data_IF_937794026747
#
_entry.id   IF_937794026747
#
_cell.length_a   1.000
_cell.length_b   1.000
_cell.length_c   1.000
_cell.angle_alpha   90.00
_cell.angle_beta   90.00
_cell.angle_gamma   90.00
#
_symmetry.space_group_name_H-M   'P 1'
#
loop_
_entity.id
_entity.type
_entity.pdbx_description
1 polymer ?
#
# COMPACT_ATOMS: atom_id res chain seq x y z
N UNK A 1 3.79 -16.96 7.94
CA UNK A 1 3.42 -15.31 8.09
C UNK A 1 3.19 -14.85 6.41
N UNK A 2 4.52 -14.76 5.40
CA UNK A 2 4.30 -14.13 4.43
C UNK A 2 3.67 -15.49 3.36
N UNK A 3 4.11 -16.51 3.59
CA UNK A 3 3.65 -17.39 2.80
C UNK A 3 1.94 -17.60 3.17
N UNK A 4 1.60 -18.15 4.29
CA UNK A 4 0.42 -18.00 4.70
C UNK A 4 -0.98 -17.07 3.93
N UNK A 5 0.09 -15.88 4.21
CA UNK A 5 -0.83 -14.73 3.39
C UNK A 5 -0.43 -14.75 1.92
N UNK A 6 0.29 -15.43 1.17
CA UNK A 6 -0.25 -15.70 -0.30
C UNK A 6 -0.42 -16.97 -0.53
N UNK A 7 -0.81 -17.80 0.22
CA UNK A 7 -1.59 -19.03 0.18
C UNK A 7 -3.15 -18.97 0.40
N UNK A 8 -3.32 -17.54 1.25
CA UNK A 8 -4.52 -17.16 1.29
C UNK A 8 -5.25 -16.28 -0.12
N UNK A 9 -4.10 -15.92 -0.26
CA UNK A 9 -4.92 -14.84 -1.70
C UNK A 9 -4.93 -15.71 -2.96
N UNK A 10 -4.20 -16.89 -2.99
CA UNK A 10 -4.24 -17.77 -4.35
C UNK A 10 -5.81 -18.10 -3.99
N UNK A 11 -6.27 -18.83 -2.65
CA UNK A 11 -7.51 -19.43 -2.46
C UNK A 11 -8.40 -18.49 -3.05
N UNK A 12 -8.28 -17.20 -2.44
CA UNK A 12 -9.45 -15.97 -2.51
C UNK A 12 -9.33 -15.85 -4.12
N UNK A 13 -8.54 -15.96 -4.87
CA UNK A 13 -8.93 -15.74 -6.56
C UNK A 13 -8.85 -17.03 -7.07
N UNK A 14 -9.07 -18.27 -6.36
CA UNK A 14 -9.50 -19.50 -7.29
C UNK A 14 -10.98 -19.51 -7.01
N UNK A 15 -11.50 -19.34 -5.67
CA UNK A 15 -12.92 -19.41 -5.14
C UNK A 15 -13.66 -18.39 -6.18
N UNK A 16 -13.07 -17.51 -6.72
CA UNK A 16 -13.74 -16.25 -6.96
C UNK A 16 -13.96 -16.79 -8.88
N UNK A 17 -13.29 -17.93 -9.43
CA UNK A 17 -12.88 -17.91 -10.63
C UNK A 17 -11.45 -17.31 -11.13
N UNK A 18 -10.93 -17.07 -10.77
CA UNK A 18 -9.67 -15.92 -11.03
C UNK A 18 -8.59 -16.77 -10.58
N UNK A 19 -7.53 -16.81 -11.69
CA UNK A 19 -6.27 -17.13 -11.31
C UNK A 19 -5.58 -16.49 -10.92
N UNK A 20 -4.17 -16.96 -10.06
CA UNK A 20 -3.24 -15.74 -9.44
C UNK A 20 -1.91 -15.58 -10.20
N UNK A 21 -2.28 -14.94 -11.25
CA UNK A 21 -0.88 -14.51 -11.62
C UNK A 21 0.03 -13.53 -11.13
N UNK A 22 1.35 -13.44 -11.76
CA UNK A 22 2.52 -12.86 -11.54
C UNK A 22 3.10 -12.27 -12.68
N UNK A 23 3.66 -11.06 -12.39
CA UNK A 23 4.21 -10.81 -13.11
C UNK A 23 5.30 -11.02 -13.89
N UNK A 24 6.01 -12.26 -13.03
CA UNK A 24 7.44 -12.93 -13.45
C UNK A 24 7.02 -13.58 -14.08
N UNK A 25 5.52 -14.06 -14.65
CA UNK A 25 5.19 -15.06 -15.96
C UNK A 25 4.99 -14.87 -16.99
N UNK A 26 4.89 -15.79 -17.85
CA UNK A 26 4.95 -14.98 -19.40
C UNK A 26 3.54 -14.32 -19.32
N UNK A 27 3.85 -13.38 -20.62
CA UNK A 27 2.66 -12.25 -20.46
C UNK A 27 3.06 -11.53 -22.06
N UNK A 28 2.50 -10.50 -21.95
CA UNK A 28 2.46 -9.54 -23.22
C UNK A 28 3.75 -8.50 -22.54
N UNK A 29 3.84 -8.08 -23.38
CA UNK A 29 5.12 -6.46 -23.20
C UNK A 29 4.84 -5.46 -24.21
N UNK A 30 4.67 -4.35 -23.46
CA UNK A 30 4.59 -2.98 -24.84
C UNK A 30 6.37 -2.77 -25.12
N UNK A 31 5.70 -2.63 -26.55
CA UNK A 31 7.05 -1.82 -27.00
C UNK A 31 6.46 -0.71 -27.82
N UNK A 32 7.59 0.54 -27.91
CA UNK A 32 7.14 1.86 -28.15
C UNK A 32 8.26 1.72 -29.58
N UNK A 33 7.81 1.91 -30.88
CA UNK A 33 8.59 2.21 -32.13
C UNK A 33 8.12 3.61 -32.49
N UNK A 34 8.99 4.65 -31.97
CA UNK A 34 8.36 6.07 -32.38
C UNK A 34 7.73 6.28 -32.01
N UNK A 35 5.80 6.70 -32.52
CA UNK A 35 4.75 7.68 -32.12
C UNK A 35 4.15 6.23 -31.53
N UNK A 36 4.04 4.68 -32.52
CA UNK A 36 3.51 4.09 -32.16
C UNK A 36 3.53 2.78 -31.53
N UNK A 37 2.72 2.43 -30.04
CA UNK A 37 2.82 1.19 -29.60
C UNK A 37 2.58 -0.28 -29.80
N UNK A 38 3.49 -1.04 -29.46
CA UNK A 38 2.59 -2.17 -29.75
C UNK A 38 2.95 -2.97 -28.77
N UNK A 39 2.11 -4.46 -29.04
CA UNK A 39 2.38 -5.44 -28.10
C UNK A 39 3.00 -6.78 -28.72
N UNK A 40 4.05 -7.13 -27.54
CA UNK A 40 4.42 -8.63 -28.42
C UNK A 40 4.32 -9.70 -27.14
N UNK A 41 4.45 -11.06 -27.56
CA UNK A 41 4.04 -12.24 -26.63
C UNK A 41 5.82 -12.15 -26.02
N UNK A 42 6.26 -13.11 -24.86
CA UNK A 42 7.13 -13.79 -24.64
C UNK A 42 8.10 -14.38 -25.82
N UNK A 43 8.06 -14.06 -26.84
CA UNK A 43 8.90 -14.38 -27.94
C UNK A 43 8.87 -13.77 -28.78
N UNK A 44 8.73 -12.30 -28.47
CA UNK A 44 8.65 -11.41 -29.64
C UNK A 44 8.04 -11.08 -30.24
N UNK A 45 6.84 -12.06 -30.83
CA UNK A 45 5.85 -11.95 -31.80
C UNK A 45 4.91 -11.13 -31.50
N UNK A 46 4.17 -10.17 -32.30
CA UNK A 46 3.24 -9.21 -31.86
C UNK A 46 2.03 -9.82 -32.13
N UNK A 47 1.18 -9.27 -31.03
CA UNK A 47 -0.09 -9.78 -31.09
C UNK A 47 -1.19 -8.92 -31.86
N UNK A 48 -1.74 -9.95 -32.71
CA UNK A 48 -2.50 -9.74 -33.55
C UNK A 48 -4.23 -9.77 -33.16
N UNK A 49 -4.01 -10.98 -31.89
CA UNK A 49 -5.74 -11.51 -31.87
C UNK A 49 -6.35 -10.10 -31.46
N UNK A 50 -7.38 -9.91 -32.47
CA UNK A 50 -8.58 -8.99 -32.27
C UNK A 50 -8.95 -8.74 -30.67
N UNK A 51 -9.46 -9.82 -29.53
CA UNK A 51 -9.51 -10.30 -28.43
C UNK A 51 -8.91 -9.59 -27.77
N UNK A 52 -7.15 -9.90 -27.95
CA UNK A 52 -6.50 -9.62 -26.63
C UNK A 52 -6.28 -8.20 -26.77
N UNK A 53 -5.79 -7.74 -28.06
CA UNK A 53 -5.98 -6.03 -28.27
C UNK A 53 -7.38 -5.16 -27.73
N UNK A 54 -8.53 -5.65 -27.64
CA UNK A 54 -9.25 -4.75 -27.53
C UNK A 54 -9.23 -5.01 -25.44
N UNK A 55 -9.16 -6.18 -25.30
CA UNK A 55 -8.65 -6.23 -23.69
C UNK A 55 -7.78 -5.22 -23.28
N UNK A 56 -7.02 -5.36 -24.11
CA UNK A 56 -5.21 -4.30 -23.73
C UNK A 56 -6.06 -3.05 -23.74
N UNK A 57 -6.87 -2.86 -24.67
CA UNK A 57 -7.30 -1.30 -24.70
C UNK A 57 -8.26 -0.88 -23.21
N UNK A 58 -9.34 -1.77 -23.23
CA UNK A 58 -10.29 -1.67 -22.19
C UNK A 58 -9.55 -2.14 -20.49
N UNK A 59 -8.09 -1.86 -20.38
CA UNK A 59 -7.01 -1.70 -19.34
C UNK A 59 -7.26 -0.31 -19.17
N UNK A 60 -6.87 0.68 -20.44
CA UNK A 60 -6.32 1.80 -20.35
C UNK A 60 -5.30 2.22 -19.62
N UNK A 61 -4.01 1.09 -19.75
CA UNK A 61 -2.84 1.39 -19.42
C UNK A 61 -2.20 2.64 -19.56
N UNK A 62 -1.74 2.76 -19.00
CA UNK A 62 -1.29 4.66 -19.15
C UNK A 62 -0.21 4.78 -20.12
N UNK A 63 -0.32 6.00 -21.18
CA UNK A 63 1.12 5.68 -21.96
C UNK A 63 2.50 6.15 -21.32
N UNK A 64 2.58 6.88 -20.30
CA UNK A 64 3.86 7.11 -19.67
C UNK A 64 4.59 5.81 -19.28
N UNK A 65 3.73 4.90 -18.83
CA UNK A 65 4.16 3.69 -18.06
C UNK A 65 5.69 2.99 -18.61
N UNK A 66 6.96 2.36 -18.30
CA UNK A 66 7.63 1.93 -19.19
C UNK A 66 7.66 0.55 -18.39
N UNK A 67 7.87 -0.28 -18.89
CA UNK A 67 7.98 -1.82 -18.70
C UNK A 67 7.17 -2.75 -18.06
N UNK A 68 6.39 -2.25 -19.69
CA UNK A 68 4.78 -3.07 -18.59
C UNK A 68 4.73 -4.44 -19.37
N UNK A 69 4.14 -5.06 -18.28
CA UNK A 69 4.00 -6.40 -18.62
C UNK A 69 1.95 -6.71 -18.38
N UNK A 70 1.80 -7.30 -19.64
CA UNK A 70 0.38 -7.94 -19.18
C UNK A 70 0.41 -9.04 -19.06
N UNK A 71 -0.77 -9.60 -18.26
CA UNK A 71 -1.46 -11.17 -18.13
C UNK A 71 -1.77 -11.51 -19.36
N UNK A 72 -1.48 -12.79 -20.14
CA UNK A 72 -2.01 -13.37 -21.00
C UNK A 72 -3.51 -14.09 -20.76
N UNK A 73 -4.05 -14.33 -19.62
CA UNK A 73 -5.14 -14.87 -19.52
C UNK A 73 -6.24 -13.60 -18.87
N UNK A 74 -7.19 -14.02 -19.28
CA UNK A 74 -8.46 -12.33 -18.95
C UNK A 74 -8.56 -12.95 -17.33
N UNK A 75 -8.81 -14.06 -16.57
CA UNK A 75 -9.16 -14.54 -16.07
C UNK A 75 -8.09 -14.21 -14.50
N UNK A 76 -6.69 -13.61 -14.91
CA UNK A 76 -5.44 -13.35 -14.15
C UNK A 76 -5.83 -11.90 -12.72
N UNK A 77 -5.71 -12.53 -11.51
CA UNK A 77 -6.13 -11.52 -10.56
C UNK A 77 -5.93 -10.03 -10.87
N UNK A 78 -4.09 -10.15 -11.38
CA UNK A 78 -3.07 -8.93 -11.70
C UNK A 78 -3.13 -9.18 -13.56
N UNK A 79 -3.81 -8.05 -13.82
CA UNK A 79 -4.10 -7.89 -15.45
C UNK A 79 -3.03 -7.25 -15.97
N UNK A 80 -2.10 -6.40 -15.03
CA UNK A 80 -0.96 -5.39 -16.03
C UNK A 80 -0.18 -5.29 -14.36
N UNK A 81 1.11 -4.53 -15.00
CA UNK A 81 1.86 -4.21 -14.39
C UNK A 81 2.50 -3.29 -15.23
N UNK A 82 3.17 -1.38 -14.39
CA UNK A 82 4.35 -1.01 -15.59
C UNK A 82 5.03 0.26 -14.40
N UNK A 83 6.32 0.38 -14.71
CA UNK A 83 6.98 1.09 -14.06
C UNK A 83 6.26 2.98 -14.76
N UNK A 84 5.66 3.77 -13.63
CA UNK A 84 5.22 5.06 -13.54
C UNK A 84 6.20 5.89 -13.62
N UNK A 85 6.29 7.44 -14.18
CA UNK A 85 7.18 8.53 -14.82
C UNK A 85 8.44 8.91 -13.07
N UNK A 86 7.74 8.56 -11.68
CA UNK A 86 7.85 8.59 -10.49
C UNK A 86 8.78 7.11 -10.30
N UNK A 87 8.87 6.19 -11.24
CA UNK A 87 9.80 4.80 -11.27
C UNK A 87 9.11 4.07 -9.89
N UNK A 88 7.70 4.32 -9.64
CA UNK A 88 6.95 3.72 -9.14
C UNK A 88 6.16 2.26 -9.73
N UNK A 89 6.48 1.19 -9.36
CA UNK A 89 5.33 -0.13 -10.09
C UNK A 89 4.04 0.16 -9.62
N UNK A 90 3.17 0.16 -11.01
CA UNK A 90 1.73 0.28 -10.89
C UNK A 90 0.97 -0.45 -11.25
N UNK A 91 -0.16 -1.15 -10.95
CA UNK A 91 -1.03 -2.27 -10.76
C UNK A 91 -1.88 -2.57 -11.29
N UNK A 92 -2.41 -2.68 -12.47
CA UNK A 92 -3.98 -3.46 -12.32
C UNK A 92 -4.24 -4.33 -12.43
N UNK A 93 -5.14 -4.65 -11.25
CA UNK A 93 -6.39 -6.17 -11.21
C UNK A 93 -7.31 -6.37 -11.65
N UNK A 94 -7.81 -7.02 -12.01
CA UNK A 94 -9.20 -7.64 -12.46
C UNK A 94 -10.49 -7.08 -11.24
N UNK A 95 -11.59 -6.68 -12.13
CA UNK A 95 -12.28 -5.65 -11.17
C UNK A 95 -12.89 -6.89 -10.22
N UNK A 96 -13.18 -8.59 -10.49
CA UNK A 96 -13.68 -9.21 -9.12
C UNK A 96 -12.71 -9.03 -8.10
N UNK A 97 -11.31 -8.88 -8.30
CA UNK A 97 -10.14 -9.13 -7.28
C UNK A 97 -10.33 -8.01 -6.24
N UNK A 98 -10.38 -6.91 -7.44
CA UNK A 98 -10.40 -5.57 -6.17
C UNK A 98 -11.92 -6.13 -5.34
N UNK A 99 -12.91 -5.85 -5.93
CA UNK A 99 -13.95 -6.56 -5.13
C UNK A 99 -14.40 -6.84 -3.91
N UNK A 100 -13.43 -8.30 -3.90
CA UNK A 100 -13.55 -9.13 -3.10
C UNK A 100 -12.33 -8.91 -1.98
N UNK A 101 -11.18 -8.20 -2.28
CA UNK A 101 -9.96 -7.75 -1.81
C UNK A 101 -10.64 -6.15 -0.63
N UNK A 102 -11.95 -5.78 -1.25
CA UNK A 102 -12.22 -4.32 -0.43
C UNK A 102 -13.28 -5.05 0.50
N UNK A 103 -14.63 -6.15 0.04
CA UNK A 103 -15.56 -6.85 0.89
C UNK A 103 -14.41 -7.53 1.94
N UNK A 104 -13.19 -8.29 1.77
CA UNK A 104 -11.95 -8.60 2.77
C UNK A 104 -11.56 -7.90 3.68
N UNK A 105 -11.78 -6.40 3.09
CA UNK A 105 -10.62 -5.54 3.81
C UNK A 105 -12.10 -4.85 4.96
N UNK A 106 -13.30 -5.17 4.42
CA UNK A 106 -14.10 -4.71 5.08
C UNK A 106 -14.87 -5.24 6.84
N UNK A 107 -14.53 -6.50 6.13
CA UNK A 107 -14.63 -7.64 7.38
C UNK A 107 -13.93 -7.76 8.42
N UNK A 108 -12.40 -7.44 8.14
CA UNK A 108 -11.76 -7.12 9.36
C UNK A 108 -11.78 -5.75 10.50
N UNK A 109 -12.62 -5.32 9.44
CA UNK A 109 -13.09 -3.49 10.38
C UNK A 109 -13.73 -4.13 11.87
N UNK A 110 -14.31 -5.06 11.94
CA UNK A 110 -15.50 -5.27 13.41
C UNK A 110 -14.31 -6.00 14.27
N UNK A 111 -13.40 -7.10 13.70
CA UNK A 111 -12.33 -7.35 14.62
C UNK A 111 -11.38 -6.57 14.86
N UNK A 112 -10.72 -5.45 13.91
CA UNK A 112 -10.10 -4.63 14.47
C UNK A 112 -10.57 -3.62 15.48
N UNK A 113 -11.91 -3.14 15.21
CA UNK A 113 -12.66 -2.28 16.63
C UNK A 113 -13.22 -2.68 17.90
N UNK A 114 -12.89 -4.26 17.74
CA UNK A 114 -13.22 -4.72 19.20
C UNK A 114 -11.54 -5.37 19.55
N UNK A 115 -10.84 -5.22 18.68
CA UNK A 115 -8.87 -5.12 19.79
C UNK A 115 -8.69 -2.96 20.07
N UNK A 116 -9.19 -2.57 19.58
CA UNK A 116 -9.45 -1.02 19.56
C UNK A 116 -8.95 -0.98 20.83
N UNK A 117 -9.77 -0.98 22.00
CA UNK A 117 -9.67 -0.76 23.14
C UNK A 117 -8.42 -1.62 24.20
N UNK A 118 -7.78 -2.73 23.45
CA UNK A 118 -6.42 -3.20 24.18
C UNK A 118 -5.30 -2.53 23.68
N UNK A 119 -5.75 -1.96 22.66
CA UNK A 119 -4.61 -1.33 22.00
C UNK A 119 -3.82 -0.07 22.89
N UNK A 120 -5.50 0.32 22.68
CA UNK A 120 -5.64 2.07 23.54
C UNK A 120 -4.74 1.82 24.94
N UNK A 121 -5.30 1.06 25.73
CA UNK A 121 -4.73 0.59 27.10
C UNK A 121 -3.05 0.06 27.02
N UNK A 122 -2.73 -0.38 25.94
CA UNK A 122 -1.35 -1.01 26.10
C UNK A 122 -0.30 -0.03 25.81
N UNK A 123 -0.78 1.14 24.82
CA UNK A 123 -0.24 2.50 24.19
C UNK A 123 -0.26 3.60 25.52
N UNK A 124 -1.00 3.17 26.32
CA UNK A 124 -1.21 4.31 27.58
C UNK A 124 -0.45 3.47 29.01
N UNK A 125 -0.23 2.28 28.59
CA UNK A 125 1.06 2.03 29.79
C UNK A 125 2.17 1.84 29.57
N UNK A 126 2.61 2.07 27.90
CA UNK A 126 3.74 2.15 27.20
C UNK A 126 4.51 3.48 27.06
N UNK A 127 3.47 4.54 27.24
CA UNK A 127 3.95 6.21 27.55
C UNK A 127 3.95 6.10 29.08
N UNK A 128 3.54 5.73 30.16
CA UNK A 128 3.89 5.86 31.16
C UNK A 128 5.11 5.38 31.69
N UNK A 129 5.86 4.68 30.66
CA UNK A 129 6.97 3.72 31.39
C UNK A 129 8.49 4.64 31.37
N UNK A 130 9.24 5.13 32.29
CA UNK A 130 9.97 6.22 32.92
C UNK A 130 10.82 6.06 32.18
N UNK A 131 11.40 4.85 30.95
CA UNK A 131 12.92 4.30 30.92
C UNK A 131 14.31 4.31 31.80
N UNK A 132 15.20 5.04 31.01
CA UNK A 132 16.41 5.30 32.01
C UNK A 132 17.30 6.27 31.18
N UNK A 133 18.02 6.65 31.93
CA UNK A 133 18.96 7.89 31.49
C UNK A 133 20.01 7.57 30.47
N UNK A 134 20.28 6.49 29.91
CA UNK A 134 21.18 6.26 28.51
C UNK A 134 19.86 6.36 27.61
N UNK A 135 18.83 6.23 27.86
CA UNK A 135 17.90 6.63 26.58
C UNK A 135 17.22 8.07 26.60
N UNK A 136 17.46 8.92 27.55
CA UNK A 136 17.07 10.11 27.75
C UNK A 136 15.32 10.09 28.28
N UNK A 137 15.52 8.84 28.99
CA UNK A 137 13.53 9.05 29.38
C UNK A 137 12.68 8.35 27.93
N UNK A 138 13.34 8.07 27.30
CA UNK A 138 12.66 7.72 25.61
C UNK A 138 13.10 6.40 25.24
N UNK A 139 12.26 5.29 25.87
CA UNK A 139 11.96 3.71 25.33
C UNK A 139 12.16 3.78 24.50
N UNK A 140 12.26 2.75 23.49
CA UNK A 140 11.53 2.41 22.32
C UNK A 140 10.50 2.42 22.14
N UNK A 141 9.98 1.48 23.01
CA UNK A 141 8.46 1.58 23.41
C UNK A 141 6.96 2.81 23.69
N UNK A 142 7.99 3.66 24.31
CA UNK A 142 7.44 5.18 24.52
C UNK A 142 7.43 6.04 23.30
N UNK A 143 8.19 5.58 22.36
CA UNK A 143 8.46 6.46 20.83
C UNK A 143 7.35 5.93 20.44
N UNK A 144 7.01 4.28 20.48
CA UNK A 144 6.02 3.33 19.07
C UNK A 144 4.83 3.84 19.99
N UNK A 145 4.85 4.02 21.07
CA UNK A 145 2.96 4.66 21.55
C UNK A 145 2.57 5.60 21.43
N UNK A 146 3.80 6.34 21.39
CA UNK A 146 2.98 7.95 20.63
C UNK A 146 3.02 7.92 19.55
N UNK A 147 3.72 7.03 18.62
CA UNK A 147 3.24 7.04 16.79
C UNK A 147 1.87 6.45 16.78
N UNK A 148 2.37 5.23 17.85
CA UNK A 148 0.52 4.53 17.54
C UNK A 148 -0.64 6.01 18.09
N UNK A 149 -0.36 6.34 19.23
CA UNK A 149 -1.46 7.12 20.04
C UNK A 149 -1.44 8.45 18.68
N UNK A 150 -0.87 9.06 18.22
CA UNK A 150 -0.75 10.25 17.05
C UNK A 150 -1.78 9.62 16.06
N UNK A 151 -1.43 8.31 15.12
CA UNK A 151 -1.78 7.34 14.79
C UNK A 151 -3.73 7.31 14.86
N UNK A 152 -3.78 6.99 15.94
CA UNK A 152 -5.26 6.87 16.87
C UNK A 152 -6.03 8.09 16.23
N UNK A 153 -5.87 9.55 17.05
CA UNK A 153 -6.08 10.71 17.06
C UNK A 153 -5.84 11.60 16.08
N UNK A 154 -5.09 11.59 14.95
CA UNK A 154 -4.80 12.11 13.81
C UNK A 154 -5.17 11.86 12.66
N UNK A 155 -5.46 10.28 12.64
CA UNK A 155 -5.23 9.86 11.33
C UNK A 155 -3.96 10.08 10.20
N UNK A 156 -3.11 10.91 10.52
CA UNK A 156 -2.17 10.65 9.61
C UNK A 156 -1.56 9.66 9.33
N UNK A 157 -1.26 9.68 8.13
CA UNK A 157 -0.58 8.16 7.44
C UNK A 157 1.23 8.41 8.06
N UNK A 158 1.38 6.87 8.30
CA UNK A 158 2.60 6.68 8.97
C UNK A 158 4.12 7.28 7.79
N UNK A 159 3.84 7.57 6.64
CA UNK A 159 5.21 8.02 5.95
C UNK A 159 5.91 6.99 5.64
N UNK A 160 6.85 7.59 4.70
CA UNK A 160 8.00 6.38 4.10
C UNK A 160 9.35 7.49 3.78
N UNK A 161 10.17 7.39 3.95
CA UNK A 161 11.69 7.30 3.36
C UNK A 161 11.53 7.80 1.79
N UNK A 162 11.06 7.13 0.84
CA UNK A 162 10.59 7.43 -0.30
C UNK A 162 9.95 8.99 -0.29
N UNK A 163 8.72 9.09 -0.11
CA UNK A 163 8.03 9.86 -0.17
C UNK A 163 8.68 11.55 0.45
N UNK A 164 9.25 11.06 1.52
CA UNK A 164 9.99 12.21 2.08
C UNK A 164 11.44 12.63 1.02
N UNK A 165 11.77 11.71 0.62
CA UNK A 165 13.45 12.50 0.15
C UNK A 165 12.83 12.39 -1.87
N UNK A 166 11.54 12.73 -1.84
CA UNK A 166 11.21 13.16 -3.56
C UNK A 166 11.67 14.56 -3.99
N UNK A 167 12.19 14.64 -4.99
CA UNK A 167 12.93 15.93 -4.87
C UNK A 167 12.25 16.58 -5.60
N UNK A 168 10.86 16.80 -6.13
CA UNK A 168 9.78 17.48 -6.95
C UNK A 168 8.71 18.12 -5.91
N UNK A 169 8.49 17.21 -4.65
CA UNK A 169 7.52 17.33 -3.97
C UNK A 169 7.77 16.26 -2.86
N UNK A 170 8.44 16.25 -1.71
CA UNK A 170 8.52 15.83 -0.33
C UNK A 170 7.10 16.01 0.49
N UNK A 171 7.17 14.88 0.64
CA UNK A 171 5.44 14.59 1.86
C UNK A 171 6.04 13.30 3.11
N UNK A 172 5.56 14.42 4.39
CA UNK A 172 6.14 13.63 5.46
C UNK A 172 5.10 12.71 6.13
N UNK A 173 4.91 12.02 7.04
CA UNK A 173 4.15 11.08 7.83
C UNK A 173 4.85 10.99 8.88
N UNK A 174 3.81 9.92 10.11
CA UNK A 174 4.15 9.97 11.61
C UNK A 174 6.10 9.73 11.27
N UNK A 175 6.40 8.70 10.76
CA UNK A 175 7.61 8.20 10.38
C UNK A 175 8.99 8.94 9.85
N UNK A 176 8.27 10.29 9.59
CA UNK A 176 9.08 11.11 8.84
C UNK A 176 9.01 12.43 9.20
N UNK A 177 8.73 12.30 9.98
CA UNK A 177 8.43 13.66 10.72
C UNK A 177 9.67 14.58 10.94
N UNK A 178 9.64 15.87 11.43
CA UNK A 178 10.63 16.85 11.46
C UNK A 178 10.10 17.71 12.60
N UNK A 179 11.46 18.32 13.20
CA UNK A 179 10.72 18.91 14.13
C UNK A 179 10.08 20.90 13.87
N UNK A 180 10.77 20.88 12.54
CA UNK A 180 10.32 22.08 11.77
C UNK A 180 8.83 21.56 11.63
N UNK A 181 7.64 20.72 11.21
CA UNK A 181 6.45 19.98 11.35
C UNK A 181 5.38 20.32 12.64
N UNK A 182 6.27 20.83 13.50
CA UNK A 182 5.80 20.83 15.50
C UNK A 182 5.86 21.78 16.10
N UNK A 183 4.75 22.48 15.86
CA UNK A 183 4.45 23.91 16.75
C UNK A 183 3.75 23.28 17.86
N UNK A 184 4.73 23.72 19.60
CA UNK A 184 4.24 23.57 20.74
C UNK A 184 3.81 24.97 21.12
N UNK A 185 2.23 24.96 20.98
CA UNK A 185 1.83 26.12 21.81
C UNK A 185 1.46 25.24 23.49
N UNK A 186 1.41 26.46 24.30
CA UNK A 186 1.51 26.49 25.51
C UNK A 186 0.21 26.14 25.68
N UNK A 187 0.31 24.64 26.12
CA UNK A 187 -1.57 24.24 26.89
C UNK A 187 -1.17 24.74 28.51
N UNK A 188 -2.67 25.20 28.98
CA UNK A 188 -2.91 25.25 30.52
C UNK A 188 -3.01 23.45 30.41
N UNK A 189 -2.54 22.90 31.94
CA UNK A 189 -2.18 21.77 32.12
C UNK A 189 -4.26 21.56 32.31
N UNK A 190 -4.77 20.82 31.93
CA UNK A 190 -6.09 20.56 32.23
C UNK A 190 -6.12 20.19 33.58
N UNK A 191 -6.84 20.51 34.87
CA UNK A 191 -6.86 20.16 35.98
C UNK A 191 -7.45 18.93 35.90
N UNK A 192 -6.94 18.08 37.11
CA UNK A 192 -7.08 16.44 37.39
C UNK A 192 -8.32 15.57 37.00
N UNK A 193 -9.25 17.02 36.89
CA UNK A 193 -11.08 16.95 36.55
C UNK A 193 -11.37 16.90 34.98
N UNK A 194 -10.34 17.55 34.48
CA UNK A 194 -10.22 17.12 32.80
C UNK A 194 -9.60 15.83 32.19
N UNK A 195 -8.67 15.53 32.58
CA UNK A 195 -8.06 14.35 32.29
C UNK A 195 -9.08 13.48 31.88
N UNK A 196 -9.47 12.77 30.92
CA UNK A 196 -10.43 11.48 30.06
C UNK A 196 -11.79 12.55 30.16
#
# INVERSE_FOLDING_TARGET
>A
MTNEKKINAIADAEQAGLYYSSNTEEGFTRQIKGEEQMFVDSKGKAVKGKRDLKRIDEMRIPPAWTEVWICKEKNGHLQATGIDAKKRTQYIYHSIWTQLRSEAKFDKMSSFGRALPKIREKYFEDLAADGNKKQNALPYERVMALIVRLLDTTFIRIGNETSRDDKEKATYGLSTMQDEHIEFASTEIPEEEDKW
#
